data_IF_006924806265
#
_entry.id   IF_006924806265
#
_cell.length_a   1.000
_cell.length_b   1.000
_cell.length_c   1.000
_cell.angle_alpha   90.00
_cell.angle_beta   90.00
_cell.angle_gamma   90.00
#
_symmetry.space_group_name_H-M   'P 1'
#
loop_
_entity.id
_entity.type
_entity.pdbx_description
1 polymer ?
#
# COMPACT_ATOMS: atom_id res chain seq x y z
N UNK A 1 -16.87 13.21 14.25
CA UNK A 1 -16.54 11.81 13.14
C UNK A 1 -16.11 10.97 14.09
N UNK A 2 -16.12 9.73 13.97
CA UNK A 2 -15.74 8.56 15.11
C UNK A 2 -14.14 8.30 14.30
N UNK A 3 -13.11 8.25 15.02
CA UNK A 3 -11.89 7.76 14.72
C UNK A 3 -11.93 6.61 13.78
N UNK A 4 -11.13 6.29 12.57
CA UNK A 4 -10.75 5.30 11.68
C UNK A 4 -10.13 4.09 12.54
N UNK A 5 -9.37 3.96 13.34
CA UNK A 5 -8.51 3.23 14.45
C UNK A 5 -9.58 3.37 15.63
N UNK A 6 -9.88 2.16 16.07
CA UNK A 6 -10.04 1.42 17.58
C UNK A 6 -9.14 0.95 18.22
N UNK A 7 -8.79 1.08 19.00
CA UNK A 7 -7.74 0.34 20.38
C UNK A 7 -8.80 -0.57 20.90
N UNK A 8 -8.17 -1.75 20.58
CA UNK A 8 -8.34 -2.85 21.51
C UNK A 8 -7.90 -3.57 22.51
N UNK A 9 -6.87 -3.90 22.51
CA UNK A 9 -6.17 -4.30 23.38
C UNK A 9 -4.63 -3.89 23.68
N UNK A 10 -4.09 -3.54 25.09
CA UNK A 10 -3.11 -3.21 25.56
C UNK A 10 -1.84 -4.05 25.98
N UNK A 11 -0.42 -4.23 26.46
CA UNK A 11 0.03 -4.86 26.88
C UNK A 11 1.33 -3.60 26.74
N UNK A 12 1.53 -3.38 28.44
CA UNK A 12 2.46 -2.70 28.31
C UNK A 12 2.65 -1.08 27.15
N UNK A 13 3.54 -0.70 26.27
CA UNK A 13 3.44 -0.01 25.44
C UNK A 13 2.96 -1.03 24.37
N UNK A 14 2.30 -2.14 24.07
CA UNK A 14 2.53 -2.64 22.91
C UNK A 14 0.88 -2.69 22.55
N UNK A 15 0.54 -2.91 21.25
CA UNK A 15 -1.18 -1.90 21.17
C UNK A 15 -1.49 -2.99 19.85
N UNK A 16 -2.92 -3.47 20.25
CA UNK A 16 -3.73 -4.10 19.26
C UNK A 16 -4.83 -3.01 19.20
N UNK A 17 -5.14 -3.22 17.85
CA UNK A 17 -6.32 -2.54 17.22
C UNK A 17 -7.18 -2.79 16.15
N UNK A 18 -7.59 -2.35 15.45
CA UNK A 18 -8.68 -2.44 13.62
C UNK A 18 -8.49 -0.48 13.26
N UNK A 19 -8.02 -0.90 12.23
CA UNK A 19 -8.03 0.12 11.57
C UNK A 19 -9.24 -0.08 10.68
N UNK A 20 -10.19 1.26 10.60
CA UNK A 20 -11.12 1.06 9.38
C UNK A 20 -11.09 1.37 8.32
N UNK A 21 -10.86 0.87 7.01
CA UNK A 21 -10.63 1.72 5.82
C UNK A 21 -11.91 1.17 4.89
N UNK A 22 -11.85 1.73 3.45
CA UNK A 22 -12.91 1.57 2.77
C UNK A 22 -13.43 0.38 2.08
N UNK A 23 -12.20 -0.23 2.16
CA UNK A 23 -12.20 -1.82 1.62
C UNK A 23 -12.24 -2.91 3.36
N UNK A 24 -12.20 -2.29 3.44
CA UNK A 24 -12.59 -3.16 5.12
C UNK A 24 -11.45 -3.00 6.06
N UNK A 25 -11.78 -3.71 7.22
CA UNK A 25 -11.03 -3.78 8.48
C UNK A 25 -9.66 -4.02 8.38
N UNK A 26 -8.43 -3.86 9.08
CA UNK A 26 -7.50 -4.28 8.92
C UNK A 26 -7.23 -3.97 10.10
N UNK A 27 -6.74 -5.54 10.93
CA UNK A 27 -6.05 -5.64 12.47
C UNK A 27 -4.68 -5.15 12.63
N UNK A 28 -4.40 -4.99 13.59
CA UNK A 28 -3.10 -4.23 13.68
C UNK A 28 -2.20 -4.43 15.10
N UNK A 29 -1.32 -4.82 15.33
CA UNK A 29 0.07 -4.53 14.44
C UNK A 29 0.02 -5.75 12.88
N UNK A 30 0.26 -5.29 12.39
CA UNK A 30 -0.31 -5.97 10.84
C UNK A 30 1.34 -5.96 10.21
N UNK A 31 1.95 -6.79 9.00
CA UNK A 31 2.75 -6.82 8.36
C UNK A 31 2.32 -6.51 6.82
N UNK A 32 2.63 -5.71 6.58
CA UNK A 32 2.45 -5.17 5.03
C UNK A 32 3.19 -6.02 4.25
N UNK A 33 2.37 -6.42 3.10
CA UNK A 33 3.75 -7.35 1.89
C UNK A 33 3.77 -6.01 0.99
N UNK A 34 5.32 -5.82 0.51
CA UNK A 34 5.33 -4.85 -0.64
C UNK A 34 5.02 -5.36 -1.94
N UNK A 35 4.36 -4.40 -2.79
CA UNK A 35 4.11 -4.49 -3.77
C UNK A 35 4.59 -3.55 -5.00
N UNK A 36 6.04 -4.16 -5.09
CA UNK A 36 6.84 -2.67 -5.49
C UNK A 36 6.33 -2.21 -6.83
N UNK A 37 6.17 -3.07 -8.26
CA UNK A 37 5.37 -2.77 -9.39
C UNK A 37 3.69 -2.85 -9.57
N UNK A 38 3.50 -3.29 -8.88
CA UNK A 38 2.05 -3.74 -8.53
C UNK A 38 1.84 -5.11 -8.21
N UNK A 39 2.47 -5.37 -7.95
CA UNK A 39 2.66 -6.81 -7.63
C UNK A 39 3.88 -6.92 -6.53
N UNK A 40 3.24 -8.08 -5.60
CA UNK A 40 4.22 -8.53 -4.00
C UNK A 40 4.86 -9.88 -5.28
N UNK A 41 5.91 -9.88 -5.45
CA UNK A 41 7.65 -10.63 -6.06
C UNK A 41 7.02 -11.59 -5.71
N UNK A 42 6.45 -12.68 -6.55
CA UNK A 42 6.77 -14.01 -6.30
C UNK A 42 5.71 -15.01 -5.44
N UNK A 43 4.25 -13.41 -5.83
CA UNK A 43 3.11 -14.29 -4.99
C UNK A 43 1.39 -13.89 -5.59
N UNK A 44 0.86 -14.65 -5.91
CA UNK A 44 -0.59 -14.01 -6.74
C UNK A 44 -1.27 -13.43 -5.67
N UNK A 45 -2.25 -13.04 -5.80
CA UNK A 45 -3.22 -12.16 -4.70
C UNK A 45 -3.97 -12.82 -4.26
N UNK A 46 -4.12 -14.32 -4.65
CA UNK A 46 -4.68 -15.66 -4.03
C UNK A 46 -3.85 -15.97 -2.82
N UNK A 47 -3.00 -16.29 -3.19
CA UNK A 47 -1.52 -16.39 -2.24
C UNK A 47 -1.37 -15.79 -1.04
N UNK A 48 -1.46 -14.25 -1.56
CA UNK A 48 -1.74 -13.36 -0.32
C UNK A 48 -2.53 -13.62 0.74
N UNK A 49 -4.25 -13.57 0.12
CA UNK A 49 -4.76 -14.10 1.05
C UNK A 49 -5.02 -15.11 1.82
N UNK A 50 -4.62 -16.19 1.30
CA UNK A 50 -4.37 -17.67 2.27
C UNK A 50 -3.21 -17.56 3.23
N UNK A 51 -2.21 -16.54 3.19
CA UNK A 51 -1.46 -16.19 3.85
C UNK A 51 -1.92 -15.19 5.10
N UNK A 52 -3.01 -14.58 4.83
CA UNK A 52 -4.04 -13.75 5.68
C UNK A 52 -3.37 -12.30 5.86
N UNK A 53 -2.52 -12.03 4.61
CA UNK A 53 -2.51 -10.50 4.13
C UNK A 53 -3.87 -9.52 4.10
N UNK A 54 -3.93 -8.49 4.82
CA UNK A 54 -4.57 -7.45 5.41
C UNK A 54 -4.72 -6.29 4.23
N UNK A 55 -3.38 -5.50 3.86
CA UNK A 55 -3.20 -4.70 3.06
C UNK A 55 -2.10 -4.66 2.51
N UNK A 56 -1.82 -4.14 1.39
CA UNK A 56 -0.67 -4.57 0.48
C UNK A 56 0.44 -3.19 0.28
N UNK A 57 1.48 -2.86 0.66
CA UNK A 57 2.18 -1.48 0.63
C UNK A 57 2.30 -1.56 -0.92
N UNK A 58 2.39 -0.21 -1.24
CA UNK A 58 2.36 -0.01 -3.42
C UNK A 58 3.42 1.56 -3.07
N UNK A 59 4.48 1.22 -3.69
CA UNK A 59 5.51 2.02 -3.54
C UNK A 59 5.22 3.31 -4.63
N UNK A 60 5.42 4.44 -4.87
CA UNK A 60 4.45 5.11 -5.55
C UNK A 60 5.64 5.71 -7.01
N UNK A 61 7.13 6.10 -6.02
CA UNK A 61 7.82 6.23 -7.21
C UNK A 61 7.76 5.36 -8.17
N UNK A 62 8.09 4.12 -7.59
CA UNK A 62 7.99 2.62 -8.74
C UNK A 62 6.74 2.35 -9.63
N UNK A 63 5.68 2.73 -9.31
CA UNK A 63 4.38 2.40 -9.71
C UNK A 63 4.65 3.47 -11.20
N UNK A 64 5.23 5.02 -10.45
CA UNK A 64 5.44 5.66 -11.46
C UNK A 64 6.05 5.43 -12.97
N UNK A 65 7.24 4.89 -12.49
CA UNK A 65 8.39 5.17 -13.26
C UNK A 65 7.79 3.78 -14.12
N UNK A 66 7.33 2.59 -13.53
CA UNK A 66 6.74 1.24 -14.46
C UNK A 66 5.54 1.03 -13.12
N UNK A 67 4.86 0.16 -14.03
CA UNK A 67 4.33 0.69 -15.46
C UNK A 67 3.60 2.37 -15.67
N UNK A 68 3.61 3.28 -14.86
CA UNK A 68 3.65 4.23 -14.99
C UNK A 68 1.81 4.61 -14.59
N UNK A 69 1.36 5.98 -13.98
CA UNK A 69 -0.12 6.00 -13.48
C UNK A 69 -0.99 6.40 -14.96
N UNK A 70 -0.83 6.49 -16.02
CA UNK A 70 -1.32 6.49 -16.73
C UNK A 70 -2.24 5.30 -17.29
N UNK A 71 -0.58 4.42 -17.39
CA UNK A 71 -1.83 2.67 -17.47
C UNK A 71 -2.72 2.40 -16.82
N UNK A 72 -2.19 2.65 -15.74
CA UNK A 72 -3.28 1.87 -14.48
C UNK A 72 -4.44 2.39 -14.28
N UNK A 73 -4.24 3.84 -14.36
CA UNK A 73 -5.56 4.55 -14.52
C UNK A 73 -6.49 4.05 -15.81
N UNK A 74 -5.94 3.88 -16.65
CA UNK A 74 -6.32 3.48 -18.02
C UNK A 74 -7.47 2.01 -18.14
N UNK A 75 -6.40 1.07 -16.97
CA UNK A 75 -7.11 -0.44 -16.62
C UNK A 75 -8.06 -0.74 -15.54
N UNK A 76 -8.36 0.86 -15.12
CA UNK A 76 -8.99 0.92 -13.61
C UNK A 76 -8.82 1.19 -12.65
N UNK A 77 -7.51 1.77 -12.46
CA UNK A 77 -6.90 2.01 -11.09
C UNK A 77 -6.13 1.00 -10.47
N UNK A 78 -5.51 1.36 -8.96
CA UNK A 78 -4.69 0.20 -8.69
C UNK A 78 -5.18 -0.74 -8.29
N UNK A 79 -6.29 -1.05 -7.57
CA UNK A 79 -6.98 -2.54 -6.94
C UNK A 79 -7.22 -3.20 -8.31
N UNK A 80 -7.44 -2.42 -9.52
CA UNK A 80 -8.11 -3.74 -10.51
C UNK A 80 -6.82 -4.16 -11.29
N UNK A 81 -6.07 -3.21 -11.25
CA UNK A 81 -5.18 -3.58 -12.08
C UNK A 81 -3.51 -4.56 -11.00
N UNK A 82 -3.91 -4.58 -9.88
CA UNK A 82 -3.49 -5.38 -9.51
C UNK A 82 -4.51 -6.69 -8.77
N UNK A 83 -5.30 -6.81 -9.20
CA UNK A 83 -6.16 -7.55 -8.78
C UNK A 83 -6.62 -7.60 -7.37
N UNK A 84 -6.61 -6.93 -6.60
CA UNK A 84 -6.54 -7.00 -5.23
C UNK A 84 -7.65 -5.93 -4.47
N UNK A 85 -8.29 -6.47 -4.04
CA UNK A 85 -9.37 -5.46 -3.82
C UNK A 85 -9.62 -5.24 -2.03
N UNK A 86 -8.44 -5.28 -1.59
CA UNK A 86 -8.45 -5.06 0.07
C UNK A 86 -7.67 -3.46 0.22
N UNK A 87 -7.21 -3.11 1.11
CA UNK A 87 -6.68 -1.93 1.33
C UNK A 87 -5.24 -2.27 0.97
N UNK A 88 -4.78 -0.97 0.44
CA UNK A 88 -3.69 -0.40 -0.15
C UNK A 88 -3.02 1.37 0.39
N UNK A 89 -1.90 0.60 0.65
CA UNK A 89 -1.32 1.63 1.44
C UNK A 89 -0.20 2.00 0.07
N UNK A 90 -0.51 3.45 -0.34
CA UNK A 90 0.73 4.37 -1.13
C UNK A 90 1.58 5.19 -0.32
N UNK A 91 2.82 4.77 -0.81
CA UNK A 91 3.95 5.63 0.38
C UNK A 91 3.92 7.42 -0.62
N UNK A 92 4.94 8.01 -0.24
CA UNK A 92 4.72 9.66 -0.84
C UNK A 92 5.79 9.25 -1.72
N UNK A 93 6.78 8.47 -1.90
CA UNK A 93 7.60 8.16 -2.60
C UNK A 93 9.37 9.07 -2.32
N UNK A 94 8.71 9.89 -1.20
CA UNK A 94 10.10 10.76 -0.84
C UNK A 94 11.34 10.57 -0.62
N UNK A 95 11.32 9.33 0.00
CA UNK A 95 12.47 8.61 0.29
C UNK A 95 13.34 8.13 -1.57
N UNK A 96 12.79 7.85 -2.10
CA UNK A 96 13.08 7.42 -3.74
C UNK A 96 13.30 9.16 -4.20
N UNK A 97 12.61 9.70 -4.42
CA UNK A 97 12.68 11.43 -4.73
C UNK A 97 14.04 11.63 -4.37
N UNK A 98 14.36 11.56 -3.24
CA UNK A 98 15.52 12.03 -2.39
C UNK A 98 16.93 11.32 -2.67
N UNK A 99 16.56 9.51 -2.74
CA UNK A 99 17.88 8.80 -2.71
C UNK A 99 18.50 8.71 -4.57
N UNK A 100 17.74 9.32 -5.48
CA UNK A 100 17.85 8.98 -6.69
C UNK A 100 17.97 10.49 -7.42
N UNK A 101 18.66 11.51 -6.51
CA UNK A 101 18.87 13.08 -7.08
C UNK A 101 19.00 13.01 -8.16
N UNK A 102 20.24 11.87 -8.68
CA UNK A 102 20.69 12.41 -10.43
C UNK A 102 19.62 12.30 -11.34
N UNK A 103 18.59 11.53 -10.89
CA UNK A 103 17.36 11.28 -12.06
C UNK A 103 16.00 11.98 -11.88
N UNK A 104 16.40 13.09 -10.51
CA UNK A 104 14.93 13.94 -10.20
C UNK A 104 14.93 15.04 -10.88
N UNK A 105 13.74 15.74 -10.81
CA UNK A 105 13.58 17.08 -11.66
C UNK A 105 12.69 17.50 -10.75
N UNK A 106 12.84 18.41 -10.14
CA UNK A 106 11.48 19.29 -9.30
C UNK A 106 11.12 20.88 -10.08
N UNK A 107 10.09 21.07 -9.80
CA UNK A 107 9.16 21.50 -10.24
C UNK A 107 9.19 22.77 -9.57
N UNK A 108 7.91 23.73 -9.24
CA UNK A 108 7.22 24.27 -8.60
C UNK A 108 5.25 24.35 -9.23
N UNK A 109 5.40 23.62 -10.45
CA UNK A 109 4.09 23.55 -11.04
C UNK A 109 3.95 21.67 -10.71
#
# INVERSE_FOLDING_TARGET
>A
MSSPFTLEATDSAARAGTLQTRRGPVQTPVFMPVGTQATVKAMTPEELREVGAQIILGNTYHLHVRPGEKLISRLGGLHRFMHWDGPILTDSGGFQVFSLAKLRKITEE
#
